data_IF_849816017381
#
_entry.id   IF_849816017381
#
_cell.length_a   1.000
_cell.length_b   1.000
_cell.length_c   1.000
_cell.angle_alpha   90.00
_cell.angle_beta   90.00
_cell.angle_gamma   90.00
#
_symmetry.space_group_name_H-M   'P 1'
#
loop_
_entity.id
_entity.type
_entity.pdbx_description
1 polymer ?
#
# COMPACT_ATOMS: atom_id res chain seq x y z
N UNK A 1 -9.71 6.54 8.73
CA UNK A 1 -10.25 7.03 10.12
C UNK A 1 -11.49 6.84 11.19
N UNK A 2 -12.32 6.54 11.04
CA UNK A 2 -13.67 6.33 12.51
C UNK A 2 -12.93 5.33 12.89
N UNK A 3 -12.52 4.05 12.65
CA UNK A 3 -12.42 2.53 13.08
C UNK A 3 -10.99 2.66 13.42
N UNK A 4 -10.07 2.39 12.26
CA UNK A 4 -8.68 2.13 12.35
C UNK A 4 -7.59 3.34 13.21
N UNK A 5 -8.40 4.37 12.62
CA UNK A 5 -7.52 5.56 13.27
C UNK A 5 -8.32 6.51 14.18
N UNK A 6 -9.41 5.62 14.86
CA UNK A 6 -10.31 6.19 15.71
C UNK A 6 -9.42 7.28 17.13
N UNK A 7 -9.98 8.75 17.05
CA UNK A 7 -9.25 9.52 17.79
C UNK A 7 -9.74 8.89 19.16
N UNK A 8 -10.71 9.12 19.31
CA UNK A 8 -11.77 8.28 20.64
C UNK A 8 -11.86 6.97 21.35
N UNK A 9 -11.19 6.10 20.37
CA UNK A 9 -10.79 4.94 21.23
C UNK A 9 -10.27 4.46 21.99
N UNK A 10 -8.69 5.30 22.16
CA UNK A 10 -7.80 5.25 23.33
C UNK A 10 -8.28 6.13 24.64
N UNK A 11 -9.54 6.71 24.01
CA UNK A 11 -9.90 7.17 25.51
C UNK A 11 -10.98 6.33 26.14
N UNK A 12 -11.11 5.48 25.26
CA UNK A 12 -12.49 4.76 26.09
C UNK A 12 -13.97 4.72 26.08
N UNK A 13 -13.79 5.99 24.73
CA UNK A 13 -15.37 7.06 24.47
C UNK A 13 -15.81 5.64 23.33
N UNK A 14 -15.08 4.92 22.44
CA UNK A 14 -15.16 4.14 21.59
C UNK A 14 -15.01 2.98 21.87
N UNK A 15 -16.06 1.74 21.84
CA UNK A 15 -15.68 0.53 22.01
C UNK A 15 -15.83 -0.40 20.91
N UNK A 16 -14.61 -1.06 20.24
CA UNK A 16 -15.13 -1.80 18.60
C UNK A 16 -14.87 -3.60 19.21
N UNK A 17 -15.32 -4.71 18.68
CA UNK A 17 -15.01 -5.79 18.76
C UNK A 17 -13.31 -6.17 18.12
N UNK A 18 -13.23 -6.81 18.48
CA UNK A 18 -11.65 -7.18 18.02
C UNK A 18 -11.57 -7.82 17.14
N UNK A 19 -12.67 -8.07 16.16
CA UNK A 19 -12.69 -8.70 14.45
C UNK A 19 -13.14 -7.35 13.41
N UNK A 20 -13.18 -6.09 14.03
CA UNK A 20 -13.79 -5.41 13.34
C UNK A 20 -12.89 -4.97 12.17
N UNK A 21 -11.69 -4.39 12.92
CA UNK A 21 -10.36 -4.66 11.62
C UNK A 21 -9.82 -5.71 11.03
N UNK A 22 -10.14 -6.52 10.96
CA UNK A 22 -9.61 -8.06 9.48
C UNK A 22 -10.99 -8.28 9.46
N UNK A 23 -12.05 -7.68 9.92
CA UNK A 23 -13.46 -7.64 8.81
C UNK A 23 -13.26 -6.87 7.74
N UNK A 24 -12.98 -5.44 8.26
CA UNK A 24 -13.11 -4.24 7.42
C UNK A 24 -12.59 -3.89 6.40
N UNK A 25 -10.80 -4.81 6.94
CA UNK A 25 -9.75 -4.56 5.59
C UNK A 25 -9.70 -6.03 4.98
N UNK A 26 -11.12 -7.05 4.89
CA UNK A 26 -10.75 -7.99 3.96
C UNK A 26 -12.04 -8.03 2.93
N UNK A 27 -13.26 -7.12 3.97
CA UNK A 27 -14.35 -6.12 3.30
C UNK A 27 -13.95 -5.42 1.71
N UNK A 28 -12.43 -4.06 2.42
CA UNK A 28 -12.36 -3.64 1.37
C UNK A 28 -11.46 -4.25 0.42
N UNK A 29 -10.44 -5.64 0.89
CA UNK A 29 -9.93 -6.03 -0.33
C UNK A 29 -11.18 -6.60 -1.19
N UNK A 30 -12.21 -7.13 -1.07
CA UNK A 30 -13.56 -7.93 -1.61
C UNK A 30 -13.59 -6.43 -2.52
N UNK A 31 -14.07 -5.60 -2.41
CA UNK A 31 -14.73 -4.36 -3.27
C UNK A 31 -13.56 -3.71 -4.24
N UNK A 32 -12.36 -3.91 -3.81
CA UNK A 32 -11.23 -3.07 -4.51
C UNK A 32 -11.20 -3.19 -6.08
N UNK A 33 -11.67 -4.44 -6.79
CA UNK A 33 -11.87 -4.79 -8.40
C UNK A 33 -13.02 -4.04 -8.56
N UNK A 34 -13.60 -3.41 -7.76
CA UNK A 34 -14.95 -2.33 -8.51
C UNK A 34 -14.75 -1.24 -8.38
N UNK A 35 -13.66 -0.41 -7.86
CA UNK A 35 -13.31 0.80 -8.04
C UNK A 35 -12.89 1.45 -9.56
N UNK A 36 -13.54 2.78 -9.40
CA UNK A 36 -13.25 3.40 -11.10
C UNK A 36 -12.04 3.15 -11.39
N UNK A 37 -12.13 3.93 -12.42
CA UNK A 37 -10.32 3.72 -13.18
C UNK A 37 -9.67 4.77 -12.58
N UNK A 38 -10.36 6.10 -12.08
CA UNK A 38 -10.03 7.23 -11.86
C UNK A 38 -9.34 6.79 -9.95
N UNK A 39 -10.15 6.24 -9.41
CA UNK A 39 -9.68 5.99 -8.04
C UNK A 39 -8.01 6.10 -7.57
N UNK A 40 -7.28 5.43 -8.27
CA UNK A 40 -6.04 5.27 -7.99
C UNK A 40 -5.69 6.57 -7.85
N UNK A 41 -5.88 7.78 -8.77
CA UNK A 41 -5.61 8.89 -8.66
C UNK A 41 -6.26 9.93 -7.46
N UNK A 42 -7.20 9.69 -7.11
CA UNK A 42 -7.86 10.13 -5.97
C UNK A 42 -7.49 9.91 -4.77
N UNK A 43 -6.86 8.31 -4.67
CA UNK A 43 -6.44 8.06 -3.66
C UNK A 43 -4.44 8.50 -3.45
N UNK A 44 -4.18 8.57 -4.89
CA UNK A 44 -2.73 8.93 -4.55
C UNK A 44 -2.79 10.33 -4.06
N UNK A 45 -3.24 11.16 -4.37
CA UNK A 45 -3.77 12.64 -4.68
C UNK A 45 -4.09 13.32 -2.80
N UNK A 46 -4.94 11.71 -2.07
CA UNK A 46 -5.46 12.00 -0.89
C UNK A 46 -4.41 11.79 0.24
N UNK A 47 -3.43 10.71 -0.18
CA UNK A 47 -2.99 10.07 0.61
C UNK A 47 -1.15 10.58 0.20
N UNK A 48 -0.55 10.70 -0.53
CA UNK A 48 0.76 10.72 -0.73
C UNK A 48 1.17 11.93 0.44
N UNK A 49 0.50 13.40 0.75
CA UNK A 49 0.84 14.20 1.40
C UNK A 49 1.44 13.59 2.92
N UNK A 50 0.78 12.13 3.01
CA UNK A 50 1.32 11.54 4.17
C UNK A 50 2.44 10.60 4.13
N UNK A 51 2.58 10.76 3.31
CA UNK A 51 4.13 9.75 3.20
C UNK A 51 5.33 10.43 3.57
N UNK A 52 5.62 11.11 4.45
CA UNK A 52 6.98 11.76 4.97
C UNK A 52 7.62 10.41 6.17
N UNK A 53 8.66 10.00 5.21
CA UNK A 53 9.15 8.67 6.01
C UNK A 53 9.64 9.01 7.64
N UNK A 54 9.85 9.90 8.17
CA UNK A 54 10.08 10.09 9.49
C UNK A 54 9.12 10.78 10.65
N UNK A 55 7.80 10.24 9.63
CA UNK A 55 6.72 10.93 10.15
C UNK A 55 5.72 9.42 10.71
N UNK A 56 4.78 9.64 11.47
CA UNK A 56 3.73 8.34 12.10
C UNK A 56 2.61 7.91 10.70
N UNK A 57 2.56 9.47 10.33
CA UNK A 57 1.48 9.19 9.29
C UNK A 57 1.84 8.59 7.96
N UNK A 58 3.30 7.73 8.34
CA UNK A 58 3.87 7.38 6.72
C UNK A 58 3.46 5.98 6.99
N UNK A 59 3.18 5.49 8.24
CA UNK A 59 2.24 3.89 8.55
C UNK A 59 0.94 3.93 7.98
N UNK A 60 0.11 4.95 8.18
CA UNK A 60 -1.33 5.62 7.89
C UNK A 60 -1.36 5.26 6.22
N UNK A 61 -0.01 5.83 5.68
CA UNK A 61 -0.54 5.98 4.00
C UNK A 61 -0.13 4.55 3.64
N UNK A 62 0.73 3.99 3.69
CA UNK A 62 1.52 2.91 2.87
C UNK A 62 0.21 1.58 3.53
N UNK A 63 -0.25 1.91 4.95
CA UNK A 63 -1.50 0.45 4.97
C UNK A 63 -2.64 1.07 3.97
N UNK A 64 -2.76 2.25 4.21
CA UNK A 64 -4.10 2.34 2.91
C UNK A 64 -3.80 2.51 1.70
N UNK A 65 -2.75 2.60 1.26
CA UNK A 65 -1.91 1.71 -0.22
C UNK A 65 -1.83 0.64 -0.37
N UNK A 66 -1.70 -0.38 0.75
CA UNK A 66 -1.85 -1.66 0.60
C UNK A 66 -3.38 -2.29 0.38
N UNK A 67 -4.16 -1.41 1.37
CA UNK A 67 -5.84 -1.95 1.11
C UNK A 67 -6.54 -1.64 0.28
N UNK A 68 -6.17 -0.44 -0.57
CA UNK A 68 -7.12 0.32 -1.60
C UNK A 68 -6.46 0.51 -2.65
N UNK A 69 -5.33 0.43 -3.08
CA UNK A 69 -5.03 0.45 -4.49
C UNK A 69 -5.22 -0.64 -5.15
N UNK A 70 -6.51 0.00 -6.25
CA UNK A 70 -6.16 -1.46 -7.23
C UNK A 70 -4.86 -1.73 -8.19
N UNK A 71 -4.01 -3.10 -8.04
CA UNK A 71 -3.41 -4.08 -8.87
C UNK A 71 -4.07 -4.35 -9.96
N UNK A 72 -5.56 -5.14 -10.54
CA UNK A 72 -5.75 -5.39 -10.95
C UNK A 72 -6.62 -5.19 -12.21
N UNK A 73 -6.15 -3.85 -12.57
CA UNK A 73 -6.63 -2.92 -14.07
C UNK A 73 -6.02 -3.60 -14.93
N UNK A 74 -7.08 -3.46 -16.07
CA UNK A 74 -6.57 -3.82 -17.44
C UNK A 74 -5.70 -3.87 -18.01
N UNK A 75 -4.33 -4.06 -18.77
CA UNK A 75 -3.63 -3.85 -19.56
C UNK A 75 -3.49 -2.30 -20.10
N UNK A 76 -4.88 -2.03 -20.80
CA UNK A 76 -5.51 -1.03 -21.57
C UNK A 76 -5.05 0.47 -20.88
N UNK A 77 -5.62 0.23 -19.17
CA UNK A 77 -5.64 1.10 -18.11
C UNK A 77 -4.67 1.13 -17.25
N UNK A 78 -3.30 0.03 -17.40
CA UNK A 78 -2.02 0.25 -16.43
C UNK A 78 -1.73 1.28 -16.34
N UNK A 79 -1.48 2.62 -17.65
CA UNK A 79 -1.34 3.94 -16.87
C UNK A 79 -2.20 4.75 -15.98
N UNK A 80 -3.41 4.36 -15.68
CA UNK A 80 -4.02 4.75 -14.72
C UNK A 80 -4.14 4.14 -13.55
N UNK A 81 -3.55 3.26 -13.38
CA UNK A 81 -3.56 1.86 -12.35
C UNK A 81 -1.77 2.41 -11.85
N UNK A 82 -1.28 0.96 -11.57
CA UNK A 82 0.32 0.57 -11.03
C UNK A 82 1.31 1.71 -11.79
N UNK A 83 1.46 2.46 -13.32
CA UNK A 83 2.16 3.38 -13.31
C UNK A 83 2.14 4.61 -12.72
N UNK A 84 1.09 4.98 -12.31
CA UNK A 84 0.75 6.14 -11.51
C UNK A 84 2.15 6.00 -10.08
N UNK A 85 2.16 4.97 -9.04
CA UNK A 85 3.03 5.43 -8.12
C UNK A 85 4.24 4.26 -8.09
N UNK A 86 3.93 3.34 -9.27
CA UNK A 86 5.08 1.86 -8.74
C UNK A 86 6.78 2.47 -8.63
N UNK A 87 7.39 3.38 -9.36
CA UNK A 87 7.87 4.08 -9.77
C UNK A 87 8.88 4.85 -8.40
N UNK A 88 7.46 5.65 -8.13
CA UNK A 88 8.05 6.48 -6.72
C UNK A 88 8.29 5.52 -5.74
N UNK A 89 7.19 4.58 -5.30
CA UNK A 89 6.97 3.63 -3.98
C UNK A 89 8.36 2.67 -4.01
N UNK A 90 8.81 2.54 -5.54
CA UNK A 90 9.85 1.35 -5.28
C UNK A 90 11.31 1.97 -5.11
N UNK A 91 11.12 2.92 -5.62
CA UNK A 91 12.78 4.33 -5.47
C UNK A 91 12.51 4.50 -3.90
N UNK A 92 11.26 4.85 -3.44
CA UNK A 92 11.57 5.30 -1.89
C UNK A 92 11.67 3.83 -1.23
N UNK A 93 11.09 3.02 -1.40
CA UNK A 93 11.60 1.78 -0.68
C UNK A 93 13.13 1.45 -0.89
N UNK A 94 13.76 1.94 -1.87
CA UNK A 94 15.19 1.45 -2.13
C UNK A 94 15.91 1.96 -1.28
N UNK A 95 15.59 3.64 -1.05
CA UNK A 95 16.38 4.81 -0.71
C UNK A 95 16.04 4.68 0.70
N UNK A 96 14.98 4.31 1.19
CA UNK A 96 14.91 4.38 2.87
C UNK A 96 15.32 2.62 3.36
N UNK A 97 16.51 2.72 3.94
CA UNK A 97 16.74 1.47 4.53
C UNK A 97 16.61 1.32 5.91
N UNK A 98 16.60 0.48 6.83
CA UNK A 98 17.02 0.35 8.36
C UNK A 98 15.13 0.51 9.32
N UNK A 99 14.31 -0.18 8.80
CA UNK A 99 13.38 -0.49 10.20
C UNK A 99 11.88 0.62 9.84
N UNK A 100 11.78 1.02 8.74
CA UNK A 100 10.27 1.82 9.08
C UNK A 100 9.40 0.30 9.19
N UNK A 101 8.26 0.48 10.60
CA UNK A 101 7.05 -0.33 10.45
C UNK A 101 5.96 -0.30 9.33
N UNK A 102 6.40 0.30 7.98
CA UNK A 102 5.66 0.50 7.16
C UNK A 102 6.10 -0.46 5.91
N UNK A 103 7.15 -0.93 6.26
CA UNK A 103 7.96 -1.50 4.98
C UNK A 103 7.38 -3.04 4.19
N UNK A 104 7.10 -3.99 5.18
CA UNK A 104 6.27 -4.94 5.24
C UNK A 104 5.05 -4.99 4.11
N UNK A 105 4.28 -3.63 4.99
CA UNK A 105 3.15 -3.66 3.69
C UNK A 105 3.02 -3.05 2.25
N UNK A 106 4.37 -2.02 2.21
CA UNK A 106 4.67 -1.71 1.26
C UNK A 106 5.21 -2.73 0.42
N UNK A 107 5.68 -4.08 0.64
CA UNK A 107 6.15 -5.24 0.21
C UNK A 107 4.86 -6.10 -0.24
N UNK A 108 4.25 -6.13 0.46
CA UNK A 108 2.72 -6.56 0.68
C UNK A 108 1.80 -6.31 -0.56
N UNK A 109 2.13 -4.43 -0.92
CA UNK A 109 1.45 -4.17 -2.00
C UNK A 109 2.01 -4.82 -3.06
N UNK A 110 3.79 -4.53 -3.68
CA UNK A 110 4.49 -5.23 -4.84
C UNK A 110 4.34 -6.56 -5.07
N UNK A 111 3.98 -7.27 -3.79
CA UNK A 111 3.57 -9.07 -3.83
C UNK A 111 2.60 -9.04 -4.42
N UNK A 112 1.81 -8.55 -4.26
CA UNK A 112 0.21 -8.03 -4.89
C UNK A 112 0.19 -7.75 -6.32
N UNK A 113 0.81 -7.13 -6.71
CA UNK A 113 0.98 -6.41 -7.85
C UNK A 113 1.76 -7.02 -8.41
N UNK A 114 2.77 -7.89 -8.23
CA UNK A 114 3.84 -8.75 -9.35
C UNK A 114 2.88 -9.46 -9.67
N UNK A 115 1.80 -10.19 -8.91
CA UNK A 115 0.89 -11.76 -8.66
C UNK A 115 -0.10 -11.03 -10.10
N UNK A 116 -0.48 -10.31 -9.95
CA UNK A 116 -2.07 -9.99 -10.72
C UNK A 116 -1.05 -8.96 -11.59
N UNK A 117 0.24 -8.84 -12.22
CA UNK A 117 0.14 -8.09 -13.52
C UNK A 117 2.01 -8.86 -14.01
N UNK A 118 1.47 -10.28 -14.14
CA UNK A 118 2.73 -10.95 -14.63
C UNK A 118 2.70 -10.98 -16.03
N UNK A 119 3.64 -10.31 -16.52
CA UNK A 119 4.60 -10.43 -18.07
C UNK A 119 4.54 -8.97 -18.35
N UNK A 120 3.82 -7.71 -17.52
CA UNK A 120 3.79 -6.46 -17.66
C UNK A 120 4.84 -5.62 -17.26
N UNK A 121 5.21 -6.32 -15.78
CA UNK A 121 6.15 -5.79 -15.52
C UNK A 121 7.85 -6.00 -15.61
N UNK A 122 8.53 -5.41 -15.85
CA UNK A 122 9.96 -6.05 -15.91
C UNK A 122 10.88 -5.99 -14.27
N UNK A 123 11.12 -6.89 -13.89
CA UNK A 123 11.64 -7.11 -12.71
C UNK A 123 13.10 -6.51 -11.93
N UNK A 124 13.74 -7.31 -13.55
CA UNK A 124 15.27 -7.35 -13.83
C UNK A 124 15.96 -6.57 -13.24
N UNK A 125 16.00 -5.53 -13.67
CA UNK A 125 16.34 -3.78 -13.13
C UNK A 125 15.83 -4.07 -11.01
N UNK A 126 15.07 -4.39 -10.91
CA UNK A 126 14.84 -4.72 -9.04
C UNK A 126 15.49 -5.57 -8.51
N UNK A 127 15.43 -7.12 -9.17
CA UNK A 127 15.86 -8.33 -8.42
C UNK A 127 16.86 -7.71 -7.26
N UNK A 128 18.34 -7.20 -8.25
CA UNK A 128 19.49 -7.14 -7.41
C UNK A 128 19.34 -6.25 -6.27
N UNK A 129 18.38 -4.85 -6.33
CA UNK A 129 18.16 -4.01 -5.30
C UNK A 129 16.93 -4.90 -4.71
N UNK A 130 15.84 -6.02 -4.75
CA UNK A 130 15.21 -6.25 -3.52
C UNK A 130 16.01 -7.81 -3.21
N UNK A 131 16.92 -8.35 -3.40
CA UNK A 131 17.53 -9.45 -3.18
C UNK A 131 18.24 -9.26 -1.59
N UNK A 132 18.96 -8.18 -1.72
CA UNK A 132 19.94 -8.00 -0.52
C UNK A 132 19.20 -7.39 0.20
N UNK A 133 18.17 -6.60 0.20
CA UNK A 133 17.24 -5.78 0.95
C UNK A 133 16.75 -6.88 1.89
N UNK A 134 16.11 -7.66 1.08
CA UNK A 134 15.21 -9.16 1.97
C UNK A 134 16.55 -10.17 2.28
N UNK A 135 17.74 -10.44 2.00
CA UNK A 135 18.86 -11.45 2.62
C UNK A 135 19.21 -10.91 4.32
N UNK A 136 18.98 -9.06 3.90
CA UNK A 136 19.96 -8.79 4.87
C UNK A 136 19.16 -8.25 6.37
N UNK A 137 18.18 -8.86 5.97
CA UNK A 137 17.02 -8.81 7.33
C UNK A 137 16.28 -10.06 7.71
N UNK A 138 16.62 -11.79 7.45
CA UNK A 138 16.72 -12.71 7.51
C UNK A 138 17.76 -13.22 8.01
#
# INVERSE_FOLDING_TARGET
ERILYSKTEHLGLNWFPNSVESVLKTLVKNCRLYFPESATAEMLDEWRPLMCPFDVTMQKAITYFELFLPTTLPPECHHKGFKLWFDEFLGLWVSVQNLPQWEGHLVNLFARLATDNIGYINWDPYIPKVSPAVWEKV
#
